data_IF_538050000872
#
_entry.id   IF_538050000872
#
_cell.length_a   1.000
_cell.length_b   1.000
_cell.length_c   1.000
_cell.angle_alpha   90.00
_cell.angle_beta   90.00
_cell.angle_gamma   90.00
#
_symmetry.space_group_name_H-M   'P 1'
#
loop_
_entity.id
_entity.type
_entity.pdbx_description
1 polymer ?
#
# COMPACT_ATOMS: atom_id res chain seq x y z
N UNK A 1 17.96 3.67 -29.78
CA UNK A 1 17.38 2.99 -28.99
C UNK A 1 16.67 3.76 -27.54
N UNK A 2 15.07 4.05 -27.53
CA UNK A 2 14.39 4.52 -26.91
C UNK A 2 14.97 4.29 -25.18
N UNK A 3 15.33 4.98 -24.64
CA UNK A 3 15.61 5.06 -23.31
C UNK A 3 14.00 4.92 -22.27
N UNK A 4 13.61 3.99 -22.12
CA UNK A 4 12.06 3.86 -21.47
C UNK A 4 12.07 4.96 -20.17
N UNK A 5 11.32 5.93 -20.21
CA UNK A 5 11.22 6.89 -19.13
C UNK A 5 11.25 5.97 -17.77
N UNK A 6 12.18 6.11 -17.42
CA UNK A 6 12.13 6.32 -15.68
C UNK A 6 10.80 6.00 -14.90
N UNK A 7 10.23 5.32 -14.36
CA UNK A 7 8.94 4.74 -13.80
C UNK A 7 8.90 5.68 -13.26
N UNK A 8 7.59 6.42 -12.87
CA UNK A 8 7.36 8.17 -11.92
C UNK A 8 7.63 7.19 -10.24
N UNK A 9 7.62 6.44 -9.56
CA UNK A 9 8.55 6.03 -8.39
C UNK A 9 10.01 5.96 -8.21
N UNK A 10 10.90 6.75 -9.40
CA UNK A 10 11.92 7.01 -9.67
C UNK A 10 12.06 8.31 -9.71
N UNK A 11 10.77 9.28 -9.90
CA UNK A 11 11.31 10.64 -9.67
C UNK A 11 11.97 11.01 -8.88
N UNK A 12 12.81 12.28 -9.25
CA UNK A 12 13.46 13.23 -7.64
C UNK A 12 12.75 14.03 -6.86
N UNK A 13 13.36 14.09 -5.61
CA UNK A 13 12.36 14.61 -4.56
C UNK A 13 12.64 16.32 -4.74
N UNK A 14 11.34 16.92 -4.32
CA UNK A 14 11.74 18.13 -3.71
C UNK A 14 13.39 18.51 -3.34
N UNK A 15 13.85 19.55 -3.61
CA UNK A 15 15.25 19.76 -3.28
C UNK A 15 15.36 19.66 -1.42
N UNK A 16 16.29 18.78 -0.75
CA UNK A 16 16.42 19.08 0.66
C UNK A 16 15.67 18.36 1.40
N UNK A 17 14.83 17.42 0.96
CA UNK A 17 14.04 16.79 1.62
C UNK A 17 13.38 14.83 1.46
N UNK A 18 13.63 14.38 2.67
CA UNK A 18 13.39 12.88 1.82
C UNK A 18 11.78 12.54 1.69
N UNK A 19 11.65 11.31 1.30
CA UNK A 19 10.77 11.25 0.34
C UNK A 19 10.67 9.64 0.63
N UNK A 20 9.51 9.24 1.23
CA UNK A 20 8.98 7.66 1.65
C UNK A 20 8.88 7.04 0.40
N UNK A 21 9.12 5.86 -0.56
CA UNK A 21 9.13 4.92 -1.57
C UNK A 21 8.24 3.97 -0.86
N UNK A 22 6.67 3.92 -0.82
CA UNK A 22 6.63 2.62 0.08
C UNK A 22 5.62 1.53 -1.18
N UNK A 23 6.10 0.03 -1.22
CA UNK A 23 5.55 -0.59 -1.89
C UNK A 23 4.64 -1.49 -0.82
N UNK A 24 3.44 -1.88 -1.55
CA UNK A 24 2.65 -2.35 -0.94
C UNK A 24 1.61 -3.58 -1.68
N UNK A 25 1.75 -4.34 -1.11
CA UNK A 25 0.96 -5.85 -1.52
C UNK A 25 0.09 -6.56 -0.51
N UNK A 26 -0.89 -7.43 -1.28
CA UNK A 26 -1.64 -7.84 -0.08
C UNK A 26 -1.81 -9.45 -0.85
N UNK A 27 -1.84 -10.41 -0.12
CA UNK A 27 -2.69 -11.40 -0.53
C UNK A 27 -3.47 -12.48 0.27
N UNK A 28 -4.46 -13.24 -0.36
CA UNK A 28 -5.62 -14.48 0.05
C UNK A 28 -5.21 -15.23 -0.72
N UNK A 29 -4.83 -16.90 0.35
CA UNK A 29 -4.99 -17.79 -0.39
C UNK A 29 -6.30 -18.43 -1.12
N UNK A 30 -6.68 -18.48 -2.45
CA UNK A 30 -7.72 -17.81 -3.01
C UNK A 30 -8.25 -16.81 -3.06
N UNK A 31 -9.47 -16.19 -3.41
CA UNK A 31 -9.95 -15.03 -3.72
C UNK A 31 -10.19 -14.48 -1.70
N UNK A 32 -11.02 -16.01 -1.49
CA UNK A 32 -11.46 -15.66 0.00
C UNK A 32 -10.65 -16.75 0.46
N UNK A 33 -9.81 -16.31 1.75
CA UNK A 33 -9.05 -17.44 2.40
C UNK A 33 -8.32 -16.79 3.36
N UNK A 34 -7.15 -17.29 4.21
CA UNK A 34 -6.66 -16.76 5.11
C UNK A 34 -5.38 -15.86 3.91
N UNK A 35 -5.30 -14.99 4.56
CA UNK A 35 -4.51 -13.70 4.23
C UNK A 35 -3.47 -13.07 5.06
N UNK A 36 -2.63 -12.70 4.35
CA UNK A 36 -1.66 -11.58 5.01
C UNK A 36 -1.34 -10.33 3.88
N UNK A 37 -0.65 -9.17 4.44
CA UNK A 37 -0.03 -8.64 4.12
C UNK A 37 0.85 -7.65 4.08
N UNK A 38 1.92 -6.75 3.42
CA UNK A 38 2.84 -6.20 3.77
C UNK A 38 3.20 -5.01 2.75
N UNK A 39 4.27 -4.16 3.43
CA UNK A 39 5.25 -3.38 2.76
C UNK A 39 6.43 -3.20 2.70
N UNK A 40 6.84 -2.65 1.82
CA UNK A 40 8.45 -2.31 1.79
C UNK A 40 8.88 -0.80 1.67
N UNK A 41 9.30 -0.29 2.38
CA UNK A 41 9.57 1.11 2.35
C UNK A 41 10.93 1.48 1.67
N UNK A 42 11.27 2.48 1.21
CA UNK A 42 12.61 2.59 0.59
C UNK A 42 12.86 4.89 0.75
N UNK A 43 13.48 5.27 1.95
CA UNK A 43 13.93 6.39 2.31
C UNK A 43 14.66 6.74 1.39
N UNK A 44 14.65 7.80 0.65
CA UNK A 44 15.67 8.49 -0.19
C UNK A 44 15.65 9.91 0.00
N UNK A 45 16.70 10.43 0.71
CA UNK A 45 17.34 11.68 0.28
C UNK A 45 16.95 12.68 -0.82
N UNK A 46 17.08 13.81 -0.78
CA UNK A 46 17.49 14.80 -1.61
C UNK A 46 17.91 14.69 -3.45
N UNK A 47 19.07 13.49 -2.58
CA UNK A 47 19.92 13.59 -3.99
C UNK A 47 19.41 12.41 -4.13
N UNK A 48 18.53 11.48 -3.97
CA UNK A 48 18.15 10.56 -4.78
C UNK A 48 18.76 9.00 -4.09
N UNK A 49 20.07 9.53 -2.86
CA UNK A 49 20.59 8.42 -2.63
C UNK A 49 19.38 7.42 -1.37
N UNK A 50 19.30 5.94 -0.86
CA UNK A 50 18.89 5.23 -0.20
C UNK A 50 19.47 5.92 1.01
N UNK A 51 18.57 6.22 2.31
CA UNK A 51 19.18 6.48 3.43
C UNK A 51 18.80 6.00 4.33
N UNK A 52 17.32 4.56 4.36
CA UNK A 52 16.95 4.22 5.04
C UNK A 52 15.79 3.00 4.40
N UNK A 53 15.72 1.66 5.26
CA UNK A 53 14.79 1.09 4.46
C UNK A 53 13.99 -0.01 5.26
N UNK A 54 12.95 -0.53 5.03
CA UNK A 54 11.92 -0.79 6.20
C UNK A 54 11.04 -2.13 5.67
N UNK A 55 10.71 -2.97 5.93
CA UNK A 55 9.76 -4.22 5.64
C UNK A 55 8.58 -4.54 6.69
N UNK A 56 8.03 -4.79 6.28
CA UNK A 56 6.73 -5.61 7.57
C UNK A 56 5.81 -6.36 6.97
N UNK A 57 5.67 -7.23 7.63
CA UNK A 57 4.38 -7.92 6.71
C UNK A 57 3.51 -8.77 8.02
N UNK A 58 2.49 -9.13 7.84
CA UNK A 58 1.56 -9.67 9.33
C UNK A 58 0.35 -10.32 8.47
N UNK A 59 0.21 -11.52 9.06
CA UNK A 59 -0.52 -12.90 9.19
C UNK A 59 -2.30 -12.05 9.87
N UNK A 60 -3.36 -12.23 8.96
CA UNK A 60 -4.32 -12.12 9.14
C UNK A 60 -4.95 -13.51 10.33
N UNK A 61 -6.10 -12.38 10.90
CA UNK A 61 -6.06 -13.29 12.22
C UNK A 61 -7.69 -14.29 11.98
N UNK A 62 -8.21 -13.81 10.41
CA UNK A 62 -9.31 -14.61 9.91
C UNK A 62 -8.87 -14.75 8.73
N UNK A 63 -9.57 -15.46 7.84
CA UNK A 63 -10.12 -15.53 6.55
C UNK A 63 -10.87 -14.32 6.14
N UNK A 64 -9.97 -13.69 4.79
CA UNK A 64 -10.39 -12.13 4.68
C UNK A 64 -10.60 -12.54 3.00
N UNK A 65 -10.77 -11.23 2.22
CA UNK A 65 -10.69 -11.68 0.74
C UNK A 65 -9.22 -10.74 0.44
N UNK A 66 -8.72 -10.83 -0.79
CA UNK A 66 -7.95 -10.07 -1.55
C UNK A 66 -7.48 -8.89 -1.70
N UNK A 67 -8.43 -8.30 -1.93
CA UNK A 67 -8.79 -6.49 -1.22
C UNK A 67 -8.57 -6.24 -0.38
N UNK A 68 -9.17 -7.04 0.83
CA UNK A 68 -9.07 -6.74 2.06
C UNK A 68 -7.60 -6.39 2.57
N UNK A 69 -6.86 -7.50 2.41
CA UNK A 69 -5.65 -7.58 2.21
C UNK A 69 -4.62 -6.47 1.41
N UNK A 70 -4.89 -6.34 0.34
CA UNK A 70 -4.72 -5.01 -0.54
C UNK A 70 -4.85 -4.11 0.49
N UNK A 71 -6.22 -3.40 0.97
CA UNK A 71 -6.01 -1.93 1.91
C UNK A 71 -5.82 -2.10 3.07
N UNK A 72 -5.14 -3.57 3.45
CA UNK A 72 -4.72 -3.47 4.61
C UNK A 72 -3.15 -3.05 4.95
N UNK A 73 -2.30 -3.34 3.66
CA UNK A 73 -1.07 -3.26 2.88
C UNK A 73 -0.99 -1.93 3.52
N UNK A 74 -2.46 -0.99 2.47
CA UNK A 74 -2.48 0.56 1.76
C UNK A 74 -2.13 1.22 3.42
N UNK A 75 -2.88 0.94 4.15
CA UNK A 75 -3.65 1.48 5.58
C UNK A 75 -2.24 1.31 6.47
N UNK A 76 -1.06 0.09 6.37
CA UNK A 76 -0.19 0.09 7.72
C UNK A 76 0.98 1.03 7.10
N UNK A 77 0.88 0.80 6.07
CA UNK A 77 1.70 1.84 5.35
C UNK A 77 2.00 3.07 5.02
N UNK A 78 0.36 3.61 5.31
CA UNK A 78 0.01 5.27 5.43
C UNK A 78 0.58 5.39 7.27
N UNK A 79 0.25 4.55 7.66
CA UNK A 79 0.20 4.72 9.29
C UNK A 79 1.74 4.37 10.03
N UNK A 80 2.63 3.75 9.07
CA UNK A 80 4.10 3.85 9.28
C UNK A 80 4.46 5.32 8.87
N UNK A 81 4.44 5.55 7.53
CA UNK A 81 5.09 6.99 7.16
C UNK A 81 4.41 7.97 8.42
N UNK A 82 3.35 7.96 9.04
CA UNK A 82 2.85 9.44 9.62
C UNK A 82 3.90 9.28 10.94
N UNK A 83 3.82 7.76 11.47
CA UNK A 83 4.67 7.71 12.74
C UNK A 83 6.60 8.10 12.48
N UNK A 84 6.85 7.73 11.24
CA UNK A 84 7.91 8.31 10.26
C UNK A 84 8.98 9.71 10.53
N UNK A 85 9.76 8.93 10.91
CA UNK A 85 10.74 10.56 11.43
C UNK A 85 12.26 10.36 10.71
N UNK A 86 12.75 11.22 9.96
CA UNK A 86 13.96 11.56 8.98
C UNK A 86 15.20 11.51 10.27
N UNK A 87 16.19 11.19 10.24
CA UNK A 87 17.47 11.59 11.19
C UNK A 87 17.86 12.41 11.69
N UNK A 88 17.13 13.87 11.05
CA UNK A 88 17.03 15.04 11.78
C UNK A 88 15.29 15.41 12.74
N UNK A 89 15.06 14.07 12.85
CA UNK A 89 13.59 14.02 13.36
C UNK A 89 12.45 14.61 12.78
N UNK A 90 12.59 15.31 11.90
CA UNK A 90 11.30 15.34 10.77
C UNK A 90 10.41 14.25 10.30
N UNK A 91 9.35 14.90 9.99
CA UNK A 91 8.18 13.84 8.93
C UNK A 91 8.86 13.80 7.76
N UNK A 92 8.63 13.27 6.72
CA UNK A 92 9.04 12.64 5.39
C UNK A 92 7.81 13.79 5.13
N UNK A 93 8.74 14.39 3.28
CA UNK A 93 8.28 15.59 2.39
C UNK A 93 7.05 14.96 1.75
N UNK A 94 7.49 13.87 1.44
CA UNK A 94 6.01 13.23 0.50
C UNK A 94 6.78 12.03 0.70
N UNK A 95 5.21 11.37 0.51
CA UNK A 95 4.63 9.79 0.45
C UNK A 95 4.49 8.99 -0.77
N UNK A 96 4.90 8.47 -1.35
CA UNK A 96 4.71 7.84 -2.05
C UNK A 96 4.02 6.46 -2.20
N UNK A 97 2.99 5.95 -2.41
CA UNK A 97 2.62 4.69 -1.91
C UNK A 97 2.21 4.07 -3.85
N UNK A 98 3.43 3.04 -4.04
CA UNK A 98 3.38 2.27 -5.22
C UNK A 98 2.81 0.86 -5.23
N UNK A 99 1.60 0.25 -5.59
CA UNK A 99 0.81 -0.67 -5.63
C UNK A 99 0.46 -0.79 -7.03
N UNK A 100 0.09 -2.11 -7.25
CA UNK A 100 -0.68 -3.30 -8.35
C UNK A 100 -1.98 -3.57 -8.43
N UNK A 101 -2.71 -2.99 -7.28
CA UNK A 101 -3.65 -2.69 -6.68
C UNK A 101 -4.46 -1.92 -7.35
N UNK A 102 -5.66 -2.58 -8.37
CA UNK A 102 -6.63 -1.49 -9.53
C UNK A 102 -7.81 -0.66 -8.20
N UNK A 103 -8.24 -2.04 -7.37
CA UNK A 103 -8.93 -1.77 -6.09
C UNK A 103 -8.70 -0.73 -5.54
N UNK A 104 -7.46 -0.89 -4.52
CA UNK A 104 -6.98 0.15 -3.86
C UNK A 104 -6.92 1.45 -4.65
N UNK A 105 -6.24 1.40 -5.62
CA UNK A 105 -5.84 2.88 -6.63
C UNK A 105 -7.09 4.07 -6.71
N UNK A 106 -7.81 2.98 -7.67
CA UNK A 106 -8.98 3.72 -7.76
C UNK A 106 -9.90 3.80 -6.63
N UNK A 107 -10.13 3.53 -6.16
CA UNK A 107 -10.92 3.57 -4.86
C UNK A 107 -10.60 4.58 -4.01
N UNK A 108 -9.28 4.46 -4.06
CA UNK A 108 -8.79 5.89 -3.03
C UNK A 108 -8.89 7.09 -3.90
N UNK A 109 -7.99 7.14 -5.37
CA UNK A 109 -7.95 8.12 -6.16
C UNK A 109 -9.59 8.98 -6.93
N UNK A 110 -10.41 7.93 -7.24
CA UNK A 110 -11.53 7.95 -7.87
C UNK A 110 -12.94 8.02 -7.49
N UNK A 111 -13.07 6.94 -6.75
CA UNK A 111 -14.26 6.38 -6.39
C UNK A 111 -14.95 6.35 -5.29
N UNK A 112 -13.62 7.12 -3.74
CA UNK A 112 -14.36 7.56 -2.46
C UNK A 112 -14.80 8.85 -2.64
N UNK A 113 -14.41 9.81 -3.34
CA UNK A 113 -15.00 11.17 -3.64
C UNK A 113 -16.54 11.21 -3.68
N UNK A 114 -16.80 10.13 -4.76
CA UNK A 114 -18.10 10.01 -5.21
C UNK A 114 -19.05 9.15 -4.40
N UNK A 115 -18.33 7.96 -3.58
CA UNK A 115 -19.33 7.34 -2.70
C UNK A 115 -19.70 8.17 -1.37
N UNK A 116 -18.38 9.09 -0.74
CA UNK A 116 -18.90 9.99 0.26
C UNK A 116 -20.02 11.21 -0.50
N UNK A 117 -19.98 11.43 -1.11
CA UNK A 117 -21.15 12.57 -1.66
C UNK A 117 -22.26 11.55 -1.98
N UNK A 118 -22.78 10.29 -2.04
CA UNK A 118 -23.66 9.33 -2.10
C UNK A 118 -24.22 8.73 -0.94
N UNK A 119 -23.60 8.90 0.17
CA UNK A 119 -23.69 8.44 1.59
C UNK A 119 -23.49 7.06 1.39
N UNK A 120 -21.93 6.63 1.18
CA UNK A 120 -21.53 5.51 0.67
C UNK A 120 -22.73 4.31 -0.14
N UNK A 121 -23.11 4.44 -1.09
CA UNK A 121 -23.93 3.99 -2.29
C UNK A 121 -22.68 4.40 -3.31
N UNK A 122 -22.89 3.30 -3.80
CA UNK A 122 -22.63 3.10 -5.24
C UNK A 122 -23.63 3.16 -6.31
N UNK A 123 -23.12 3.26 -7.83
CA UNK A 123 -23.85 3.96 -8.82
C UNK A 123 -25.18 3.20 -9.11
N UNK A 124 -25.11 2.08 -8.95
CA UNK A 124 -26.35 0.91 -8.94
C UNK A 124 -27.61 1.02 -7.34
N UNK A 125 -27.07 1.56 -6.68
CA UNK A 125 -28.18 1.82 -5.42
C UNK A 125 -27.34 1.04 -4.15
N UNK A 126 -26.54 0.02 -4.32
CA UNK A 126 -25.81 -0.95 -3.37
C UNK A 126 -25.18 -0.58 -2.37
N UNK A 127 -24.74 -1.01 -1.24
CA UNK A 127 -23.60 -0.44 -0.49
C UNK A 127 -22.68 -0.68 -0.70
N UNK A 128 -21.73 0.22 -0.60
CA UNK A 128 -20.13 0.40 -1.30
C UNK A 128 -19.28 -0.71 0.00
N UNK A 129 -18.69 -1.88 -0.56
CA UNK A 129 -18.30 -2.81 -0.13
C UNK A 129 -16.94 -2.31 0.75
N UNK A 130 -16.31 -3.18 1.77
CA UNK A 130 -15.22 -2.41 2.99
C UNK A 130 -15.16 -0.94 3.38
N UNK A 131 -16.21 -0.42 3.61
CA UNK A 131 -16.39 0.66 4.14
C UNK A 131 -15.56 1.12 4.97
N UNK A 132 -15.18 0.07 5.77
CA UNK A 132 -15.02 0.15 7.60
C UNK A 132 -13.26 0.17 7.04
N UNK A 133 -12.26 -0.43 5.65
CA UNK A 133 -11.46 -0.47 5.50
C UNK A 133 -11.03 1.21 4.97
N UNK A 134 -12.11 1.80 4.05
CA UNK A 134 -12.03 2.83 3.71
C UNK A 134 -12.09 4.09 4.44
N UNK A 135 -13.18 3.95 5.36
CA UNK A 135 -13.13 4.99 6.26
C UNK A 135 -11.70 5.37 7.41
N UNK A 136 -11.11 4.27 7.70
CA UNK A 136 -9.51 4.34 7.99
C UNK A 136 -8.70 4.91 7.00
N UNK A 137 -8.40 3.93 5.81
CA UNK A 137 -7.55 4.36 5.04
C UNK A 137 -7.62 5.99 4.73
N UNK A 138 -8.93 6.70 4.75
CA UNK A 138 -8.90 8.89 4.41
C UNK A 138 -8.36 8.62 5.63
N UNK A 139 -8.75 8.31 7.20
CA UNK A 139 -8.34 8.80 8.09
C UNK A 139 -6.70 8.56 8.45
N UNK A 140 -6.36 7.75 7.84
CA UNK A 140 -5.11 7.56 7.63
C UNK A 140 -4.16 8.64 6.78
N UNK A 141 -4.74 8.79 6.05
CA UNK A 141 -4.22 9.50 4.38
C UNK A 141 -4.17 11.06 5.22
N UNK A 142 -4.87 11.63 5.84
CA UNK A 142 -5.07 12.86 5.99
C UNK A 142 -4.15 13.46 6.82
N UNK A 143 -3.51 14.33 6.41
CA UNK A 143 -2.44 15.14 7.10
C UNK A 143 -1.12 15.02 6.05
N UNK A 144 -1.44 13.51 5.45
CA UNK A 144 0.27 13.08 4.71
C UNK A 144 0.17 13.68 3.56
N UNK A 145 1.81 13.91 2.71
CA UNK A 145 1.86 14.72 1.80
C UNK A 145 1.80 13.18 0.74
N UNK A 146 0.94 12.45 0.80
CA UNK A 146 0.31 11.45 -0.20
C UNK A 146 0.19 11.47 -2.02
N UNK A 147 1.02 10.53 -2.15
CA UNK A 147 1.10 10.21 -3.79
C UNK A 147 0.72 8.71 -4.48
N UNK A 148 -0.06 8.31 -5.39
CA UNK A 148 -0.24 7.23 -5.23
C UNK A 148 0.40 6.65 -6.84
N UNK A 149 1.28 5.46 -7.11
CA UNK A 149 1.25 5.19 -7.67
C UNK A 149 1.06 4.29 -8.85
N UNK A 150 0.80 3.96 -9.60
CA UNK A 150 -0.22 2.40 -10.13
C UNK A 150 1.37 1.80 -10.98
N UNK A 151 1.77 0.45 -10.12
CA UNK A 151 3.25 -0.22 -11.04
C UNK A 151 2.20 -1.42 -11.33
N UNK A 152 2.76 -1.61 -12.61
CA UNK A 152 1.97 -3.29 -13.54
C UNK A 152 2.54 -4.37 -12.52
N UNK A 153 1.96 -5.08 -11.88
CA UNK A 153 2.14 -6.35 -11.24
C UNK A 153 3.24 -7.54 -11.63
N UNK A 154 4.54 -8.28 -11.03
CA UNK A 154 5.30 -8.86 -10.96
C UNK A 154 6.25 -8.49 -12.24
N UNK A 155 6.31 -7.20 -12.91
CA UNK A 155 7.18 -6.44 -14.00
C UNK A 155 8.24 -5.62 -13.65
N UNK A 156 9.51 -6.66 -12.42
CA UNK A 156 10.79 -5.77 -12.67
C UNK A 156 10.78 -4.86 -11.42
N UNK A 157 10.18 -4.57 -10.74
CA UNK A 157 10.33 -3.81 -9.26
C UNK A 157 10.96 -4.33 -8.08
N UNK A 158 11.53 -4.57 -7.89
CA UNK A 158 12.75 -5.60 -6.65
C UNK A 158 11.62 -5.51 -5.29
N UNK A 159 11.36 -4.43 -4.58
CA UNK A 159 10.45 -3.90 -3.89
C UNK A 159 9.55 -4.16 -3.78
N UNK A 160 8.63 -4.17 -5.35
CA UNK A 160 6.91 -4.81 -4.99
C UNK A 160 7.12 -6.34 -4.99
N UNK A 161 8.45 -7.05 -5.75
CA UNK A 161 8.36 -8.26 -5.74
C UNK A 161 8.48 -9.26 -4.21
N UNK A 162 9.27 -7.90 -3.10
CA UNK A 162 9.57 -8.28 -2.31
C UNK A 162 8.08 -8.33 -1.55
N UNK A 163 7.73 -7.44 -1.39
CA UNK A 163 6.03 -6.90 -0.85
C UNK A 163 4.85 -8.36 -1.09
N UNK A 164 5.40 -9.42 -2.45
CA UNK A 164 4.79 -9.93 -2.63
C UNK A 164 4.93 -11.28 -2.34
N UNK A 165 6.00 -11.47 -2.53
CA UNK A 165 6.58 -12.68 -1.60
C UNK A 165 6.33 -12.60 0.55
N UNK A 166 6.38 -11.43 0.90
CA UNK A 166 6.36 -11.17 2.42
C UNK A 166 4.57 -11.42 2.46
N UNK A 167 4.21 -10.61 1.42
CA UNK A 167 2.49 -11.02 1.82
C UNK A 167 2.12 -12.37 1.46
N UNK A 168 2.72 -13.14 0.49
CA UNK A 168 2.44 -14.83 0.18
C UNK A 168 2.22 -15.63 1.87
N UNK A 169 3.84 -15.23 2.00
CA UNK A 169 4.37 -15.98 3.08
C UNK A 169 3.38 -15.32 4.30
N UNK A 170 2.59 -13.99 4.56
CA UNK A 170 1.85 -13.76 5.79
C UNK A 170 1.09 -14.52 5.61
N UNK A 171 0.21 -14.82 4.33
CA UNK A 171 -1.30 -15.58 3.95
C UNK A 171 -1.20 -17.70 4.58
N UNK A 172 0.16 -17.77 4.16
CA UNK A 172 0.80 -19.41 4.50
C UNK A 172 0.77 -19.42 5.87
N UNK A 173 0.80 -18.47 6.79
CA UNK A 173 1.14 -18.35 8.34
C UNK A 173 0.24 -18.11 8.83
N UNK A 174 -0.86 -17.04 8.34
CA UNK A 174 -2.23 -17.27 8.36
C UNK A 174 -2.95 -18.82 8.35
N UNK A 175 -2.54 -19.47 7.79
CA UNK A 175 -3.28 -20.68 6.83
C UNK A 175 -3.01 -21.52 8.34
N UNK A 176 -1.84 -21.53 8.69
CA UNK A 176 -1.13 -22.43 9.15
C UNK A 176 -1.47 -22.10 10.99
N UNK A 177 -2.10 -21.03 11.28
CA UNK A 177 -2.87 -20.81 12.58
C UNK A 177 -4.06 -20.52 12.48
N UNK A 178 -4.65 -20.79 10.97
CA UNK A 178 -6.07 -20.80 11.41
C UNK A 178 -6.41 -22.37 11.48
N UNK A 179 -5.56 -23.49 11.23
CA UNK A 179 -5.60 -24.96 11.25
C UNK A 179 -6.35 -25.02 9.73
N UNK A 180 -6.26 -24.17 8.49
CA UNK A 180 -6.62 -24.05 7.42
C UNK A 180 -5.43 -24.64 6.54
N UNK A 181 -5.99 -25.78 5.41
CA UNK A 181 -4.41 -25.90 4.66
C UNK A 181 -4.15 -25.28 4.17
N UNK A 182 -2.62 -25.11 3.61
CA UNK A 182 -2.28 -23.73 2.76
C UNK A 182 -3.02 -24.18 0.64
#
# INVERSE_FOLDING_TARGET
MPTHPSSPCDAKPVAGKTRLKIYTDGSSLGNTGPSGWAYVVVAVDADGNVVDRHERSMAGRNVSTNNRAEMAAALNAMQFADSYRTPEGQPAASVMICTDSQYVLKGFTEWLPGWMARGWRKSNGDAVENRDLWERLMAAAEGLPLTWHKIKGHSGHPENERADQLAKAAAERAAAQLNIPA
#
